data_IF_385587050293
#
_entry.id   IF_385587050293
#
_cell.length_a   1.000
_cell.length_b   1.000
_cell.length_c   1.000
_cell.angle_alpha   90.00
_cell.angle_beta   90.00
_cell.angle_gamma   90.00
#
_symmetry.space_group_name_H-M   'P 1'
#
loop_
_entity.id
_entity.type
_entity.pdbx_description
1 polymer ?
#
# COMPACT_ATOMS: atom_id res chain seq x y z
N UNK A 1 -10.53 9.95 -5.42
CA UNK A 1 -11.36 9.73 -4.48
C UNK A 1 -11.60 8.33 -3.82
N UNK A 2 -12.20 7.40 -4.68
CA UNK A 2 -12.34 5.69 -4.09
C UNK A 2 -10.76 5.40 -4.10
N UNK A 3 -9.95 5.58 -5.09
CA UNK A 3 -8.86 4.95 -4.68
C UNK A 3 -8.26 5.55 -3.57
N UNK A 4 -8.05 6.38 -2.94
CA UNK A 4 -7.78 7.53 -1.62
C UNK A 4 -8.22 6.44 -0.70
N UNK A 5 -9.05 6.65 -0.49
CA UNK A 5 -10.37 5.78 0.81
C UNK A 5 -10.20 4.03 0.93
N UNK A 6 -9.81 3.24 -0.44
CA UNK A 6 -8.80 1.97 -0.37
C UNK A 6 -7.78 2.29 0.36
N UNK A 7 -6.86 2.94 -0.60
CA UNK A 7 -5.00 3.22 0.09
C UNK A 7 -5.64 3.46 1.57
N UNK A 8 -6.43 4.88 2.22
CA UNK A 8 -6.64 4.26 3.26
C UNK A 8 -7.05 3.36 4.40
N UNK A 9 -8.03 2.52 3.99
CA UNK A 9 -7.92 1.40 4.33
C UNK A 9 -7.01 0.32 4.18
N UNK A 10 -6.28 0.48 3.07
CA UNK A 10 -5.11 -0.74 2.90
C UNK A 10 -3.95 -0.05 3.53
N UNK A 11 -4.03 0.88 3.90
CA UNK A 11 -2.77 1.36 5.18
C UNK A 11 -3.25 1.16 6.94
N UNK A 12 -4.52 1.58 7.33
CA UNK A 12 -4.75 1.06 8.27
C UNK A 12 -4.85 -0.45 9.21
N UNK A 13 -5.52 -1.32 7.89
CA UNK A 13 -5.13 -2.71 8.03
C UNK A 13 -3.77 -2.91 7.75
N UNK A 14 -3.45 -2.52 7.42
CA UNK A 14 -1.43 -3.11 7.27
C UNK A 14 -0.72 -2.25 8.39
N UNK A 15 -1.22 -0.87 8.93
CA UNK A 15 -0.75 -0.97 10.16
C UNK A 15 -0.94 -1.84 11.03
N UNK A 16 -2.28 -2.28 11.29
CA UNK A 16 -2.77 -2.89 12.54
C UNK A 16 -2.29 -4.15 12.55
N UNK A 17 -2.27 -5.28 11.88
CA UNK A 17 -1.42 -6.19 11.72
C UNK A 17 0.22 -6.05 12.15
N UNK A 18 0.80 -4.92 11.32
CA UNK A 18 1.99 -5.05 11.59
C UNK A 18 2.73 -4.42 12.94
N UNK A 19 2.19 -3.44 13.26
CA UNK A 19 2.53 -3.26 14.72
C UNK A 19 1.44 -3.12 16.19
N UNK A 20 -0.12 -3.57 15.81
CA UNK A 20 -0.57 -2.78 16.59
C UNK A 20 -0.54 -4.76 16.91
N UNK A 21 -2.04 -5.44 16.50
CA UNK A 21 -2.41 -6.73 16.59
C UNK A 21 -2.21 -7.94 15.51
N UNK A 22 -1.09 -9.07 15.90
CA UNK A 22 -0.92 -9.87 15.08
C UNK A 22 -2.16 -10.60 15.16
N UNK A 23 -3.16 -11.13 14.25
CA UNK A 23 -3.96 -12.39 14.26
C UNK A 23 -3.93 -12.73 12.91
N UNK A 24 -4.24 -13.71 12.39
CA UNK A 24 -4.65 -14.47 11.31
C UNK A 24 -5.71 -13.51 10.68
N UNK A 25 -6.95 -13.68 11.44
CA UNK A 25 -7.59 -12.93 10.67
C UNK A 25 -7.34 -11.34 10.09
N UNK A 26 -6.06 -10.46 11.02
CA UNK A 26 -5.97 -9.31 10.20
C UNK A 26 -4.96 -9.90 8.80
N UNK A 27 -4.36 -10.92 8.93
CA UNK A 27 -3.12 -11.45 7.91
C UNK A 27 -4.13 -11.46 6.57
N UNK A 28 -5.13 -12.35 6.61
CA UNK A 28 -6.22 -12.32 5.59
C UNK A 28 -6.55 -11.03 5.18
N UNK A 29 -7.16 -10.18 6.03
CA UNK A 29 -7.98 -9.02 5.94
C UNK A 29 -6.72 -8.34 5.02
N UNK A 30 -5.43 -8.19 5.86
CA UNK A 30 -4.89 -7.09 4.86
C UNK A 30 -4.30 -7.56 3.16
N UNK A 31 -4.37 -9.01 3.06
CA UNK A 31 -3.80 -9.69 1.67
C UNK A 31 -5.18 -9.27 1.00
N UNK A 32 -6.47 -9.43 1.10
CA UNK A 32 -6.99 -9.12 0.49
C UNK A 32 -8.04 -7.42 0.34
N UNK A 33 -7.45 -7.09 1.10
CA UNK A 33 -7.36 -5.29 1.10
C UNK A 33 -6.26 -5.18 0.35
N UNK A 34 -5.13 -5.59 -0.07
CA UNK A 34 -4.02 -5.24 -0.75
C UNK A 34 -4.09 -5.79 -1.86
N UNK A 35 -5.10 -6.81 -2.61
CA UNK A 35 -5.50 -7.31 -3.79
C UNK A 35 -6.14 -6.53 -4.31
N UNK A 36 -7.43 -6.10 -3.55
CA UNK A 36 -8.60 -4.73 -3.56
C UNK A 36 -7.62 -3.84 -4.18
N UNK A 37 -7.05 -3.11 -3.56
CA UNK A 37 -6.28 -1.98 -3.46
C UNK A 37 -5.46 -2.09 -5.12
N UNK A 38 -4.51 -3.26 -5.51
CA UNK A 38 -3.92 -3.49 -6.72
C UNK A 38 -4.79 -3.71 -7.86
N UNK A 39 -6.19 -4.20 -7.57
CA UNK A 39 -6.81 -4.20 -8.76
C UNK A 39 -7.29 -2.69 -9.11
N UNK A 40 -7.48 -1.94 -7.89
CA UNK A 40 -8.24 -0.77 -8.26
C UNK A 40 -7.05 0.61 -8.74
N UNK A 41 -6.06 0.61 -8.33
CA UNK A 41 -4.96 1.17 -8.67
C UNK A 41 -4.59 0.50 -10.53
N UNK A 42 -4.91 -0.53 -11.06
CA UNK A 42 -4.67 -0.99 -11.93
C UNK A 42 -5.73 -0.29 -13.02
N UNK A 43 -7.07 -0.41 -12.71
CA UNK A 43 -8.20 0.07 -13.07
C UNK A 43 -8.36 1.23 -13.64
N UNK A 44 -7.91 2.56 -12.37
CA UNK A 44 -7.74 3.41 -12.58
C UNK A 44 -6.28 4.04 -13.11
N UNK A 45 -5.38 3.43 -12.93
CA UNK A 45 -3.98 3.85 -13.90
C UNK A 45 -4.59 3.68 -15.57
N UNK A 46 -5.51 2.88 -16.14
CA UNK A 46 -5.40 2.40 -17.11
C UNK A 46 -6.97 3.35 -17.53
N UNK A 47 -7.02 4.56 -16.86
CA UNK A 47 -7.94 5.24 -16.91
C UNK A 47 -6.93 6.96 -17.37
N UNK A 48 -6.24 6.80 -17.21
CA UNK A 48 -4.96 8.21 -17.67
C UNK A 48 -4.55 7.78 -18.61
N UNK A 49 -3.93 9.31 -19.51
CA UNK A 49 -3.12 9.44 -20.55
C UNK A 49 -1.75 9.27 -19.72
N UNK A 50 -1.17 8.84 -20.82
CA UNK A 50 0.72 8.57 -21.15
C UNK A 50 0.93 10.08 -20.45
N UNK A 51 2.11 10.51 -20.02
CA UNK A 51 2.28 9.20 -18.53
C UNK A 51 2.10 8.94 -17.55
N UNK A 52 1.05 9.21 -16.82
CA UNK A 52 0.71 9.47 -16.04
C UNK A 52 0.04 8.20 -15.51
N UNK A 53 -0.22 7.33 -16.05
CA UNK A 53 -0.55 6.29 -15.86
C UNK A 53 0.18 4.83 -15.22
N UNK A 54 1.74 4.98 -16.31
CA UNK A 54 2.79 3.93 -15.66
C UNK A 54 3.35 4.51 -13.71
N UNK A 55 3.48 6.00 -13.74
CA UNK A 55 3.56 6.40 -12.41
C UNK A 55 2.59 6.14 -11.39
N UNK A 56 1.73 6.16 -11.81
CA UNK A 56 0.28 5.63 -10.72
C UNK A 56 0.48 3.95 -10.12
N UNK A 57 0.52 3.73 -11.80
CA UNK A 57 1.03 1.56 -11.63
C UNK A 57 1.90 1.67 -10.52
N UNK A 58 2.89 2.02 -11.14
CA UNK A 58 3.97 1.69 -10.03
C UNK A 58 4.12 2.44 -8.65
N UNK A 59 3.65 3.20 -8.73
CA UNK A 59 3.87 3.92 -6.91
C UNK A 59 2.42 2.71 -6.06
N UNK A 60 1.37 2.57 -6.84
CA UNK A 60 0.82 1.61 -6.38
C UNK A 60 1.27 0.27 -5.92
N UNK A 61 1.87 -0.05 -6.97
CA UNK A 61 3.00 -1.19 -6.65
C UNK A 61 3.89 -1.44 -5.86
N UNK A 62 4.80 -0.31 -5.84
CA UNK A 62 5.57 -0.34 -4.91
C UNK A 62 5.05 0.21 -3.52
N UNK A 63 3.78 0.57 -3.40
CA UNK A 63 3.12 0.74 -1.91
C UNK A 63 2.95 -0.43 -1.32
N UNK A 64 2.13 -1.34 -1.98
CA UNK A 64 1.43 -2.74 -1.88
C UNK A 64 2.88 -3.53 -1.33
N UNK A 65 4.26 -3.59 -2.02
CA UNK A 65 5.47 -4.40 -1.78
C UNK A 65 5.97 -3.73 -0.75
N UNK A 66 5.91 -2.48 -0.25
CA UNK A 66 6.63 -2.22 0.99
C UNK A 66 5.65 -2.62 2.17
N UNK A 67 4.27 -2.48 2.45
CA UNK A 67 3.57 -3.21 3.24
C UNK A 67 3.66 -4.58 3.22
N UNK A 68 3.54 -5.51 2.34
CA UNK A 68 3.84 -6.79 2.75
C UNK A 68 5.18 -7.65 2.77
N UNK A 69 6.21 -6.53 2.47
CA UNK A 69 8.08 -7.19 3.47
C UNK A 69 7.66 -6.73 4.21
N UNK A 70 7.34 -5.35 5.09
CA UNK A 70 7.15 -4.76 6.48
C UNK A 70 6.59 -6.18 7.18
N UNK A 71 5.25 -6.64 6.63
CA UNK A 71 4.56 -7.27 7.52
C UNK A 71 5.14 -8.64 7.48
N UNK A 72 6.28 -9.11 6.29
CA UNK A 72 7.18 -10.33 6.40
C UNK A 72 8.53 -10.30 6.94
N UNK A 73 9.19 -9.24 7.00
CA UNK A 73 9.52 -8.98 7.96
C UNK A 73 9.71 -9.49 9.50
N UNK A 74 8.54 -8.67 10.06
CA UNK A 74 7.78 -8.84 11.36
C UNK A 74 7.31 -9.97 11.80
N UNK A 75 6.86 -10.88 10.45
CA UNK A 75 6.77 -12.10 10.66
C UNK A 75 8.12 -12.92 11.13
N UNK A 76 9.48 -12.64 10.63
CA UNK A 76 10.27 -13.38 10.90
C UNK A 76 11.40 -12.75 11.92
N UNK A 77 10.99 -11.56 12.15
CA UNK A 77 11.48 -11.15 13.67
C UNK A 77 12.68 -10.13 13.30
N UNK A 78 12.91 -10.27 11.91
CA UNK A 78 13.81 -9.58 10.87
C UNK A 78 13.55 -8.05 11.39
N UNK A 79 13.62 -7.17 12.67
CA UNK A 79 13.13 -6.06 13.02
C UNK A 79 14.43 -5.08 12.47
N UNK A 80 15.71 -4.99 12.00
CA UNK A 80 16.92 -4.23 11.60
C UNK A 80 16.47 -2.65 11.10
N UNK A 81 15.88 -3.42 9.88
CA UNK A 81 15.88 -2.34 8.59
C UNK A 81 14.14 -2.47 8.11
N UNK A 82 13.55 -2.58 9.01
CA UNK A 82 12.02 -2.30 8.80
C UNK A 82 11.61 -0.82 8.60
N UNK A 83 12.00 0.01 10.15
CA UNK A 83 11.85 0.96 9.86
C UNK A 83 11.99 2.57 8.38
N UNK A 84 12.84 1.79 7.82
CA UNK A 84 13.03 2.40 6.46
C UNK A 84 11.76 1.72 5.46
N UNK A 85 11.57 0.85 5.40
CA UNK A 85 10.20 0.30 4.70
C UNK A 85 8.98 1.30 5.41
N UNK A 86 9.01 1.60 6.30
CA UNK A 86 7.87 2.44 6.96
C UNK A 86 7.87 3.95 6.35
N UNK A 87 9.21 4.37 6.22
CA UNK A 87 9.45 5.56 5.82
C UNK A 87 9.40 5.74 4.22
N UNK A 88 9.19 4.55 3.02
CA UNK A 88 8.94 4.37 2.03
C UNK A 88 7.67 4.33 1.73
N UNK A 89 6.80 3.12 2.45
CA UNK A 89 5.28 3.17 2.64
C UNK A 89 4.77 4.59 2.61
N UNK A 90 5.49 5.64 3.68
CA UNK A 90 4.28 6.85 3.85
C UNK A 90 4.95 7.59 3.26
N UNK A 91 6.09 7.87 2.33
CA UNK A 91 6.36 8.59 1.04
C UNK A 91 5.48 8.32 -0.06
N UNK A 92 5.55 6.95 -0.78
CA UNK A 92 4.99 6.62 -1.73
C UNK A 92 3.08 6.54 -1.45
N UNK A 93 2.53 6.33 0.14
CA UNK A 93 1.02 6.91 -0.24
C UNK A 93 1.10 8.60 -0.32
N UNK A 94 1.79 9.32 0.50
CA UNK A 94 1.67 10.62 0.14
C UNK A 94 1.73 11.43 -0.85
N UNK A 95 3.17 10.55 -2.37
CA UNK A 95 2.63 10.81 -3.30
C UNK A 95 1.77 10.31 -4.03
N UNK A 96 1.43 9.33 -3.99
CA UNK A 96 0.30 8.49 -4.37
C UNK A 96 -1.00 9.58 -3.82
N UNK A 97 -1.35 9.98 -3.47
CA UNK A 97 -2.33 10.73 -2.28
C UNK A 97 -2.24 11.92 -3.40
N UNK A 98 -1.27 12.72 -3.77
CA UNK A 98 -0.83 14.06 -4.40
C UNK A 98 -1.69 13.92 -5.99
N UNK A 99 -0.51 12.57 -6.62
CA UNK A 99 -0.81 12.85 -7.90
C UNK A 99 -2.79 12.24 -7.94
N UNK A 100 -2.92 11.91 -7.27
CA UNK A 100 -4.35 11.23 -7.35
C UNK A 100 -5.80 12.82 -7.30
N UNK A 101 -5.00 13.56 -6.26
CA UNK A 101 -5.96 14.59 -6.29
C UNK A 101 -5.73 15.65 -7.29
N UNK A 102 -4.22 15.62 -8.15
CA UNK A 102 -4.22 16.66 -9.24
C UNK A 102 -5.17 15.78 -10.92
N UNK A 103 -5.17 14.81 -10.71
CA UNK A 103 -5.97 14.03 -12.38
C UNK A 103 -7.13 13.78 -12.02
#
# INVERSE_FOLDING_TARGET
MIVILMLLIYLVIGYATVMVMRSRTLDVLRLISGVAFLLLILVYSLSLSNPDSVIVFVLGLSLMLSIEIAAFKENKDDRDHVFLIYAFTAMFSAVLVIVVLMN
#
